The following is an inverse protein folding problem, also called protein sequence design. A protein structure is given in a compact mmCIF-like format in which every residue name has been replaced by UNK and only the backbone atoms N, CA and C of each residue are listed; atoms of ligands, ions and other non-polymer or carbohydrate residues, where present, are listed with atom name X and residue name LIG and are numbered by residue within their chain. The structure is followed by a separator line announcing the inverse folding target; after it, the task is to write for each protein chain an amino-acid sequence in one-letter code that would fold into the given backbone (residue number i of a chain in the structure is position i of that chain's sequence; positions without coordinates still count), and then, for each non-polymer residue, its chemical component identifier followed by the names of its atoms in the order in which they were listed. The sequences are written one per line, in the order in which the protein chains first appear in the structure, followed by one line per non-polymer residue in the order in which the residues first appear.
data_IF_323579964218
#
_entry.id   IF_323579964218
#
_cell.length_a   1.000
_cell.length_b   1.000
_cell.length_c   1.000
_cell.angle_alpha   90.00
_cell.angle_beta   90.00
_cell.angle_gamma   90.00
#
_symmetry.space_group_name_H-M   'P 1'
#
loop_
_entity.id
_entity.type
_entity.pdbx_description
1 polymer ?
#
# COMPACT_ATOMS: atom_id res chain seq x y z
N UNK A 1 -1.14 -9.66 -21.43
CA UNK A 1 -0.32 -8.73 -22.43
C UNK A 1 -0.84 -7.43 -22.79
N UNK A 2 -1.67 -7.69 -23.27
CA UNK A 2 -2.57 -6.79 -24.08
C UNK A 2 -2.85 -5.49 -23.01
N UNK A 3 -3.21 -5.80 -22.08
CA UNK A 3 -3.36 -4.62 -20.78
C UNK A 3 -1.92 -3.73 -21.18
N UNK A 4 -0.82 -4.13 -20.63
CA UNK A 4 0.06 -3.67 -20.64
C UNK A 4 0.63 -2.06 -22.03
N UNK A 5 0.25 -3.07 -22.84
CA UNK A 5 0.49 -2.50 -24.14
C UNK A 5 0.02 -1.32 -24.59
N UNK A 6 -1.51 -1.41 -24.11
CA UNK A 6 -2.59 -0.29 -23.98
C UNK A 6 -1.52 1.26 -23.41
N UNK A 7 -0.99 0.57 -22.33
CA UNK A 7 -0.36 1.59 -20.97
C UNK A 7 0.73 2.51 -21.16
N UNK A 8 1.43 1.74 -22.23
CA UNK A 8 2.64 2.41 -22.68
C UNK A 8 2.61 2.07 -24.62
N UNK A 9 1.95 3.22 -25.65
CA UNK A 9 1.83 2.90 -26.56
C UNK A 9 2.91 3.33 -27.33
N UNK A 10 3.70 4.10 -26.88
CA UNK A 10 5.34 4.42 -27.93
C UNK A 10 6.24 3.89 -27.12
N UNK A 11 6.42 2.14 -26.57
CA UNK A 11 7.18 1.35 -26.15
C UNK A 11 7.77 1.98 -24.87
N UNK A 12 8.28 1.02 -24.18
CA UNK A 12 8.58 0.88 -23.06
C UNK A 12 9.81 1.62 -22.40
N UNK A 13 9.74 2.95 -21.49
CA UNK A 13 10.65 3.73 -21.02
C UNK A 13 11.80 3.58 -20.90
N UNK A 14 13.03 3.70 -21.24
CA UNK A 14 14.49 3.24 -20.78
C UNK A 14 14.89 4.13 -19.17
N UNK A 15 14.10 4.64 -18.65
CA UNK A 15 14.70 6.00 -17.47
C UNK A 15 13.59 5.94 -16.92
N UNK A 16 14.29 5.83 -15.61
CA UNK A 16 13.48 6.28 -14.48
C UNK A 16 12.63 7.25 -14.40
N UNK A 17 12.97 8.24 -15.15
CA UNK A 17 11.97 9.59 -15.27
C UNK A 17 10.45 9.61 -16.35
N UNK A 18 10.99 8.50 -16.96
CA UNK A 18 9.90 8.10 -18.39
C UNK A 18 9.26 6.91 -17.70
N UNK A 19 9.91 6.40 -16.93
CA UNK A 19 8.48 5.30 -16.49
C UNK A 19 7.76 5.56 -14.79
N UNK A 20 8.44 7.00 -14.62
CA UNK A 20 7.58 7.86 -13.52
C UNK A 20 6.36 8.69 -13.96
N UNK A 21 6.56 8.98 -15.21
CA UNK A 21 5.87 9.60 -16.16
C UNK A 21 5.09 8.55 -16.53
N UNK A 22 5.11 7.97 -16.99
CA UNK A 22 4.34 6.52 -17.27
C UNK A 22 3.34 6.39 -16.07
N UNK A 23 3.38 6.28 -14.84
CA UNK A 23 2.57 5.80 -13.76
C UNK A 23 2.11 7.27 -13.28
N UNK A 24 2.50 8.10 -13.37
CA UNK A 24 1.47 9.60 -13.16
C UNK A 24 0.60 9.56 -14.32
N UNK A 25 0.65 9.20 -15.05
CA UNK A 25 -0.31 9.16 -16.84
C UNK A 25 -1.35 8.19 -16.33
N UNK A 26 -0.97 7.29 -15.97
CA UNK A 26 -2.21 6.68 -15.54
C UNK A 26 -3.40 6.84 -14.44
N UNK A 27 -3.03 8.05 -13.87
CA UNK A 27 -3.71 8.65 -13.00
C UNK A 27 -4.06 9.58 -13.21
N UNK A 28 -5.85 10.37 -13.51
CA UNK A 28 -6.08 11.73 -13.88
C UNK A 28 -5.64 12.74 -12.95
N UNK A 29 -5.94 13.84 -14.18
CA UNK A 29 -5.71 15.26 -12.84
C UNK A 29 -6.29 15.20 -11.89
N UNK A 30 -6.04 15.06 -10.31
CA UNK A 30 -6.64 15.09 -9.12
C UNK A 30 -7.80 16.28 -9.34
N UNK A 31 -9.14 15.82 -9.12
CA UNK A 31 -10.11 16.55 -9.14
C UNK A 31 -10.46 16.59 -7.35
N UNK A 32 -10.30 15.61 -6.95
CA UNK A 32 -9.57 15.92 -5.05
C UNK A 32 -9.05 14.65 -4.61
N UNK A 33 -8.25 14.56 -3.56
CA UNK A 33 -7.26 13.76 -2.54
C UNK A 33 -8.45 12.16 -2.57
N UNK A 34 -9.83 12.36 -2.69
CA UNK A 34 -10.07 10.75 -2.28
C UNK A 34 -10.38 10.10 -3.80
N UNK A 35 -10.13 11.37 -4.93
CA UNK A 35 -10.37 10.10 -5.95
C UNK A 35 -8.99 9.98 -6.48
N UNK A 36 -8.01 10.59 -6.12
CA UNK A 36 -6.81 10.03 -6.72
C UNK A 36 -6.72 8.90 -5.75
N UNK A 37 -6.63 8.97 -4.38
CA UNK A 37 -6.54 7.41 -3.68
C UNK A 37 -7.64 6.67 -4.47
N UNK A 38 -8.56 6.73 -4.22
CA UNK A 38 -9.19 5.31 -5.39
C UNK A 38 -8.34 5.30 -6.72
N UNK A 39 -8.27 5.85 -7.65
CA UNK A 39 -7.02 5.52 -8.36
C UNK A 39 -6.21 4.49 -8.30
N UNK A 40 -4.93 5.38 -7.16
CA UNK A 40 -4.25 4.55 -7.24
C UNK A 40 -4.32 3.52 -5.98
N UNK A 41 -5.26 3.16 -5.73
CA UNK A 41 -6.38 1.94 -5.18
C UNK A 41 -6.69 1.14 -6.12
N UNK A 42 -7.30 1.45 -7.12
CA UNK A 42 -7.79 0.71 -8.04
C UNK A 42 -6.40 0.46 -9.15
N UNK A 43 -5.37 1.28 -9.23
CA UNK A 43 -4.01 0.81 -10.09
C UNK A 43 -3.13 -0.59 -9.11
N UNK A 44 -2.93 -0.29 -7.91
CA UNK A 44 -2.30 -1.40 -6.80
C UNK A 44 -3.45 -2.93 -7.22
N UNK A 45 -4.74 -2.48 -7.37
CA UNK A 45 -5.25 -3.80 -7.76
C UNK A 45 -5.10 -4.51 -8.82
N UNK A 46 -5.02 -3.52 -10.18
CA UNK A 46 -4.74 -3.90 -11.01
C UNK A 46 -3.17 -4.76 -11.65
N UNK A 47 -2.23 -3.88 -10.34
CA UNK A 47 -1.04 -4.19 -10.90
C UNK A 47 -0.71 -6.09 -10.00
N UNK A 48 -1.64 -6.14 -8.94
CA UNK A 48 -2.09 -7.45 -8.71
C UNK A 48 -2.47 -8.52 -9.55
N UNK A 49 -3.44 -7.99 -10.08
CA UNK A 49 -4.51 -8.88 -11.17
C UNK A 49 -3.36 -9.32 -12.29
N UNK A 50 -2.02 -8.39 -12.44
CA UNK A 50 -1.20 -9.01 -14.08
C UNK A 50 -0.29 -10.00 -13.07
N UNK A 51 -0.32 -10.38 -12.50
CA UNK A 51 0.21 -11.27 -11.69
C UNK A 51 0.41 -11.56 -9.80
N UNK A 52 -0.94 -12.55 -9.66
CA UNK A 52 -1.59 -12.91 -8.70
C UNK A 52 -0.62 -13.45 -7.46
N UNK A 53 0.24 -14.30 -8.64
CA UNK A 53 1.27 -15.75 -7.02
C UNK A 53 2.23 -14.78 -7.06
N UNK A 54 3.12 -13.32 -7.59
CA UNK A 54 3.95 -12.67 -7.46
C UNK A 54 3.71 -11.07 -6.74
N UNK A 55 2.92 -10.71 -7.56
CA UNK A 55 2.53 -9.20 -7.09
C UNK A 55 2.01 -9.11 -5.34
N UNK A 56 2.29 -9.66 -4.16
CA UNK A 56 1.42 -9.60 -3.03
C UNK A 56 1.35 -8.31 -2.49
N UNK A 57 2.40 -7.43 -2.58
CA UNK A 57 2.87 -6.30 -1.49
C UNK A 57 1.44 -5.14 -2.35
N UNK A 58 1.33 -5.31 -3.69
CA UNK A 58 0.24 -4.85 -4.33
C UNK A 58 -1.25 -4.95 -4.01
N UNK A 59 -1.24 -6.55 -3.74
CA UNK A 59 -2.92 -6.31 -2.72
C UNK A 59 -2.78 -5.55 -1.70
N UNK A 60 -1.88 -5.67 -0.96
CA UNK A 60 -1.76 -5.33 0.50
C UNK A 60 -2.31 -3.92 0.14
N UNK A 61 -1.71 -3.05 -0.99
CA UNK A 61 -1.35 -1.87 -0.92
C UNK A 61 -2.92 -1.19 -1.45
N UNK A 62 -3.53 -2.01 -2.08
CA UNK A 62 -4.92 -1.83 -2.53
C UNK A 62 -5.76 -1.85 -1.52
N UNK A 63 -5.79 -3.03 -0.49
CA UNK A 63 -6.57 -3.53 0.84
C UNK A 63 -6.17 -2.10 1.59
N UNK A 64 -4.96 -1.99 1.96
CA UNK A 64 -4.74 -0.66 2.87
C UNK A 64 -5.38 0.54 2.68
N UNK A 65 -4.57 1.05 0.99
CA UNK A 65 -5.11 2.29 0.80
C UNK A 65 -6.85 2.28 0.66
N UNK A 66 -7.77 1.32 0.28
CA UNK A 66 -9.39 1.40 0.49
C UNK A 66 -9.17 1.37 1.73
N UNK A 67 -8.80 1.34 2.60
CA UNK A 67 -9.17 1.37 4.55
C UNK A 67 -8.27 2.84 4.88
N UNK A 68 -7.66 3.38 4.33
CA UNK A 68 -7.02 4.84 4.42
C UNK A 68 -8.10 5.92 3.63
N UNK A 69 -8.74 5.31 2.49
CA UNK A 69 -9.90 6.24 1.86
C UNK A 69 -10.87 6.22 2.49
N UNK A 70 -11.49 5.29 3.44
CA UNK A 70 -12.46 5.05 4.38
C UNK A 70 -12.01 6.32 5.50
N UNK A 71 -11.12 5.72 5.99
CA UNK A 71 -10.87 6.89 7.10
C UNK A 71 -10.77 8.29 6.92
N UNK A 72 -10.28 8.90 5.28
CA UNK A 72 -10.09 9.70 5.16
C UNK A 72 -11.73 10.12 4.42
N UNK A 73 -12.57 9.66 4.05
CA UNK A 73 -13.96 9.53 3.40
C UNK A 73 -14.92 11.08 4.71
N UNK A 74 -14.78 11.07 5.78
CA UNK A 74 -15.03 12.32 6.82
C UNK A 74 -14.65 13.54 6.87
N UNK A 75 -13.09 13.13 6.00
CA UNK A 75 -12.08 14.57 5.73
C UNK A 75 -12.58 15.15 4.69
N UNK A 76 -13.09 15.01 3.40
CA UNK A 76 -13.05 15.17 2.15
C UNK A 76 -12.34 16.45 2.24
N UNK A 77 -10.93 16.36 2.35
CA UNK A 77 -10.29 17.38 1.60
C UNK A 77 -10.22 17.82 0.03
N UNK A 78 -9.88 19.26 -0.02
CA UNK A 78 -9.41 19.83 -1.67
C UNK A 78 -8.26 19.56 -2.07
N UNK A 79 -8.64 19.27 -2.90
CA UNK A 79 -7.20 19.10 -3.80
C UNK A 79 -6.38 20.84 -3.94
N UNK A 80 -6.88 21.62 -3.87
CA UNK A 80 -6.18 22.97 -3.77
C UNK A 80 -5.76 23.17 -2.72
N UNK A 81 -5.88 22.45 -1.28
CA UNK A 81 -4.94 22.72 -0.31
C UNK A 81 -6.10 23.98 0.47
N UNK A 82 -6.67 24.11 0.35
CA UNK A 82 -7.80 25.05 1.08
C UNK A 82 -8.40 24.92 2.16
N UNK A 83 -8.44 23.66 2.13
CA UNK A 83 -8.99 22.74 3.87
C UNK A 83 -10.84 23.07 4.02
N UNK A 84 -11.40 22.96 3.50
CA UNK A 84 -12.62 22.62 3.60
C UNK A 84 -12.99 21.36 4.17
N UNK A 85 -13.33 21.29 5.42
CA UNK A 85 -13.92 19.56 5.93
C UNK A 85 -14.91 19.68 6.18
N UNK A 86 -16.14 19.09 6.10
CA UNK A 86 -17.65 19.13 5.91
C UNK A 86 -17.53 18.62 7.82
N UNK A 87 -17.44 19.19 8.55
CA UNK A 87 -17.41 18.83 9.86
C UNK A 87 -18.11 20.28 11.04
N UNK A 88 -19.16 20.14 11.44
CA UNK A 88 -19.83 21.22 12.35
C UNK A 88 -18.83 22.07 12.95
N UNK A 89 -18.75 23.84 12.63
CA UNK A 89 -18.73 24.76 12.96
C UNK A 89 -17.74 25.11 14.37
N UNK A 90 -17.30 24.17 15.06
CA UNK A 90 -16.93 24.43 16.45
C UNK A 90 -14.99 24.01 16.56
N UNK A 91 -14.59 24.64 17.17
CA UNK A 91 -12.79 24.63 17.31
C UNK A 91 -11.84 24.98 16.27
N UNK A 92 -10.55 25.39 16.54
CA UNK A 92 -9.78 26.19 16.49
C UNK A 92 -8.69 25.00 16.05
N UNK A 93 -9.24 23.33 16.77
CA UNK A 93 -9.12 22.22 16.40
C UNK A 93 -8.88 21.57 14.85
N UNK A 94 -9.47 22.04 14.06
CA UNK A 94 -9.86 21.71 12.64
C UNK A 94 -8.83 21.92 11.78
N UNK A 95 -8.07 22.82 11.74
CA UNK A 95 -6.48 23.24 11.14
C UNK A 95 -5.48 21.72 11.41
N UNK A 96 -5.24 21.88 12.40
CA UNK A 96 -3.99 20.65 12.91
C UNK A 96 -4.78 19.43 12.46
N UNK A 97 -5.96 19.03 12.70
CA UNK A 97 -6.54 17.58 11.85
C UNK A 97 -5.92 17.52 10.29
N UNK A 98 -6.56 18.76 9.78
CA UNK A 98 -6.92 18.90 8.23
C UNK A 98 -5.23 18.63 7.72
N UNK A 99 -4.44 19.10 8.35
CA UNK A 99 -2.72 19.48 8.16
C UNK A 99 -2.52 17.35 8.30
N UNK A 100 -2.77 16.99 9.62
CA UNK A 100 -2.29 15.59 9.11
C UNK A 100 -2.95 14.52 8.92
N UNK A 101 -4.00 14.86 8.02
CA UNK A 101 -5.28 13.99 7.39
C UNK A 101 -4.26 14.79 6.10
N UNK A 102 -3.93 15.39 5.14
CA UNK A 102 -3.66 15.87 4.32
C UNK A 102 -1.78 15.34 3.85
N UNK A 103 -1.32 14.71 5.56
CA UNK A 103 -0.24 14.55 5.85
C UNK A 103 -0.45 12.40 5.10
N UNK A 104 -1.75 12.22 5.70
CA UNK A 104 -1.92 10.43 5.52
C UNK A 104 -2.13 10.54 3.36
N UNK A 105 -2.71 11.81 3.18
CA UNK A 105 -3.31 11.89 2.16
C UNK A 105 -1.73 11.76 0.92
N UNK A 106 -0.55 12.88 1.20
CA UNK A 106 0.71 12.79 0.40
C UNK A 106 1.35 11.16 1.16
N UNK A 107 0.92 10.69 2.26
CA UNK A 107 1.86 9.00 2.36
C UNK A 107 1.37 8.24 0.79
N UNK A 108 0.10 8.19 0.40
CA UNK A 108 -0.55 7.28 -0.43
C UNK A 108 0.41 7.75 -1.59
N UNK A 109 0.23 8.87 -2.37
CA UNK A 109 1.13 9.65 -3.08
C UNK A 109 2.25 9.50 -3.35
N UNK A 110 3.14 9.21 -1.82
CA UNK A 110 4.58 9.08 -2.11
C UNK A 110 4.73 7.82 -2.22
N UNK A 111 3.79 6.67 -1.63
CA UNK A 111 4.38 5.29 -2.12
C UNK A 111 3.60 5.18 -3.58
N UNK A 112 3.00 5.73 -4.28
CA UNK A 112 2.15 5.63 -5.54
C UNK A 112 3.66 5.64 -6.53
N UNK A 113 4.54 7.09 -6.36
CA UNK A 113 5.59 7.74 -6.57
C UNK A 113 6.71 6.96 -6.84
N UNK A 114 7.22 6.27 -5.75
CA UNK A 114 8.06 5.75 -5.25
C UNK A 114 8.18 3.85 -6.08
N UNK A 115 6.87 3.61 -5.77
CA UNK A 115 6.72 1.64 -6.28
C UNK A 115 6.31 1.47 -7.44
N UNK A 116 5.33 2.38 -7.67
CA UNK A 116 3.78 1.69 -8.58
C UNK A 116 5.22 1.64 -10.19
N UNK A 117 5.63 2.89 -10.60
CA UNK A 117 6.76 2.81 -11.86
C UNK A 117 7.13 1.91 -11.57
N UNK A 118 8.40 1.10 -10.29
CA UNK A 118 8.87 0.04 -10.83
C UNK A 118 8.12 -1.47 -11.04
N UNK A 119 7.24 -1.51 -10.23
CA UNK A 119 6.47 -2.59 -10.46
C UNK A 119 5.75 -2.83 -12.21
N UNK A 120 5.68 -1.28 -12.97
CA UNK A 120 5.30 -1.30 -14.30
C UNK A 120 6.74 -1.96 -15.16
N UNK A 121 8.21 -0.83 -14.67
CA UNK A 121 9.23 -1.80 -15.23
C UNK A 121 9.08 -3.63 -15.28
N UNK A 122 8.84 -3.92 -13.94
CA UNK A 122 8.80 -5.06 -13.56
C UNK A 122 7.94 -5.90 -14.06
N UNK A 123 6.70 -5.53 -14.75
CA UNK A 123 6.21 -6.37 -15.70
C UNK A 123 5.70 -6.65 -17.37
N UNK A 124 6.83 -5.63 -17.56
CA UNK A 124 7.31 -5.19 -18.87
C UNK A 124 8.83 -5.79 -18.95
N UNK A 125 9.84 -5.84 -18.45
CA UNK A 125 11.46 -6.18 -18.74
C UNK A 125 11.31 -7.12 -17.67
N UNK A 126 10.44 -7.49 -16.92
CA UNK A 126 11.37 -8.61 -16.02
C UNK A 126 12.21 -7.98 -14.96
N UNK A 127 13.13 -8.90 -14.59
CA UNK A 127 14.19 -8.80 -13.50
C UNK A 127 15.18 -7.91 -14.39
N UNK A 128 15.74 -7.97 -15.41
CA UNK A 128 16.59 -7.64 -16.49
C UNK A 128 15.80 -6.14 -16.60
N UNK A 129 14.47 -5.71 -16.84
CA UNK A 129 14.41 -4.32 -17.02
C UNK A 129 14.41 -3.43 -15.77
N UNK A 130 14.29 -3.80 -14.39
CA UNK A 130 14.30 -3.32 -13.57
C UNK A 130 15.94 -3.05 -12.75
N UNK A 131 16.57 -4.32 -13.54
CA UNK A 131 18.21 -4.49 -12.88
C UNK A 131 18.73 -3.08 -14.14
N UNK A 132 18.21 -2.85 -15.18
CA UNK A 132 19.46 -1.63 -16.24
C UNK A 132 18.78 -0.50 -15.16
N UNK A 133 17.45 -0.24 -14.97
CA UNK A 133 16.98 1.15 -14.27
C UNK A 133 17.58 1.04 -12.90
N UNK A 134 17.58 0.06 -11.73
CA UNK A 134 17.96 0.67 -10.49
C UNK A 134 19.33 0.35 -10.31
N UNK A 135 19.94 -0.47 -11.20
CA UNK A 135 21.48 -1.11 -10.68
C UNK A 135 22.65 0.22 -10.44
N UNK A 136 22.48 0.76 -11.38
CA UNK A 136 23.23 2.51 -11.16
C UNK A 136 23.06 3.34 -9.88
N UNK A 137 21.86 2.96 -9.15
CA UNK A 137 21.37 3.76 -8.09
C UNK A 137 21.74 3.00 -6.42
N UNK A 138 22.57 3.23 -5.89
CA UNK A 138 22.91 2.24 -5.01
C UNK A 138 21.67 2.72 -3.75
N UNK A 139 20.98 4.12 -3.85
CA UNK A 139 20.11 4.01 -2.65
C UNK A 139 18.60 3.09 -3.25
N UNK A 140 19.13 2.62 -4.40
CA UNK A 140 17.57 1.32 -4.77
C UNK A 140 18.20 -0.01 -4.44
N UNK A 141 19.13 -0.22 -3.91
CA UNK A 141 19.60 -1.83 -4.16
C UNK A 141 18.55 -2.70 -3.14
N UNK A 142 17.99 -2.41 -2.15
CA UNK A 142 16.20 -3.05 -1.25
C UNK A 142 15.56 -3.43 -2.28
N UNK A 143 14.75 -2.24 -3.11
CA UNK A 143 13.70 -2.73 -4.24
C UNK A 143 14.28 -3.16 -4.75
N UNK A 144 15.50 -3.36 -5.48
CA UNK A 144 16.08 -4.32 -6.73
C UNK A 144 16.16 -5.76 -6.61
N UNK A 145 16.60 -5.97 -5.31
CA UNK A 145 17.01 -7.02 -4.82
C UNK A 145 15.50 -7.42 -4.52
N UNK A 146 14.78 -6.73 -4.27
CA UNK A 146 13.29 -7.41 -3.70
C UNK A 146 12.83 -7.83 -5.69
N UNK A 147 12.88 -7.26 -6.14
CA UNK A 147 12.05 -7.67 -7.72
C UNK A 147 12.85 -9.02 -8.28
N UNK A 148 14.23 -8.82 -7.71
CA UNK A 148 15.19 -9.99 -8.16
C UNK A 148 14.37 -10.92 -7.29
N UNK A 149 14.27 -11.32 -6.21
CA UNK A 149 13.64 -11.99 -5.79
C UNK A 149 12.20 -12.90 -6.08
N UNK A 150 11.55 -11.73 -6.40
CA UNK A 150 10.14 -12.03 -6.81
C UNK A 150 11.00 -12.85 -7.99
N UNK A 151 11.20 -12.34 -9.31
CA UNK A 151 11.56 -13.42 -10.24
C UNK A 151 12.07 -14.63 -10.56
N UNK A 152 12.99 -14.35 -9.44
CA UNK A 152 13.39 -16.01 -8.97
C UNK A 152 12.53 -17.18 -8.76
N UNK A 153 11.72 -16.41 -7.47
CA UNK A 153 10.56 -17.57 -6.96
C UNK A 153 9.75 -17.48 -8.26
N UNK A 154 9.24 -16.48 -9.19
CA UNK A 154 8.72 -16.84 -10.14
C UNK A 154 8.50 -17.71 -11.16
N UNK A 155 9.57 -17.71 -11.75
CA UNK A 155 10.51 -18.46 -12.52
C UNK A 155 10.77 -20.02 -12.19
N UNK A 156 10.76 -20.51 -10.98
CA UNK A 156 10.60 -21.78 -10.31
C UNK A 156 8.83 -22.04 -10.50
N UNK A 157 8.05 -20.81 -9.99
CA UNK A 157 6.70 -21.91 -9.81
C UNK A 157 6.10 -21.52 -11.79
N UNK A 158 6.47 -21.00 -12.30
CA UNK A 158 6.47 -21.20 -13.78
C UNK A 158 6.91 -21.89 -14.04
N UNK A 159 7.79 -23.01 -13.84
CA UNK A 159 8.10 -24.23 -13.84
C UNK A 159 7.41 -25.52 -14.00
N UNK A 160 6.72 -26.04 -14.85
CA UNK A 160 5.73 -26.89 -14.49
C UNK A 160 6.39 -28.43 -13.77
N UNK A 161 7.68 -28.74 -14.38
CA UNK A 161 8.98 -29.86 -13.67
C UNK A 161 9.52 -29.77 -12.54
N UNK A 162 9.38 -28.19 -11.93
CA UNK A 162 9.98 -27.97 -10.63
C UNK A 162 9.27 -28.86 -9.25
N UNK A 163 10.21 -29.56 -8.61
CA UNK A 163 9.53 -30.15 -7.60
C UNK A 163 9.12 -29.62 -6.22
N UNK A 164 8.19 -30.11 -5.89
CA UNK A 164 7.31 -29.78 -4.90
C UNK A 164 8.21 -28.79 -3.13
N UNK A 165 9.07 -29.13 -3.25
CA UNK A 165 10.28 -28.61 -2.16
C UNK A 165 11.13 -27.00 -3.20
N UNK A 166 11.28 -27.17 -4.27
CA UNK A 166 11.74 -26.14 -5.16
C UNK A 166 10.56 -24.45 -5.52
N UNK A 167 9.49 -25.60 -5.49
CA UNK A 167 8.10 -24.54 -5.50
C UNK A 167 7.71 -23.82 -4.07
N UNK A 168 8.02 -24.23 -2.89
CA UNK A 168 8.03 -24.37 -1.47
C UNK A 168 8.76 -23.02 -1.07
N UNK A 169 10.15 -22.96 -1.77
CA UNK A 169 11.23 -21.99 -1.72
C UNK A 169 11.42 -21.29 -2.45
N UNK A 170 10.32 -21.38 -3.41
CA UNK A 170 10.07 -20.44 -4.29
C UNK A 170 9.02 -19.40 -4.13
N UNK A 171 7.88 -19.77 -3.25
CA UNK A 171 6.92 -19.20 -2.65
C UNK A 171 7.32 -18.52 -1.36
N UNK A 172 8.73 -18.57 -0.47
CA UNK A 172 9.20 -17.84 0.40
C UNK A 172 10.27 -16.83 -0.10
N UNK A 173 10.47 -17.26 -1.27
CA UNK A 173 11.16 -15.94 -2.11
C UNK A 173 10.01 -14.80 -2.34
N UNK A 174 8.93 -15.32 -2.97
CA UNK A 174 7.98 -14.30 -3.31
C UNK A 174 7.72 -13.67 -2.17
N UNK A 175 7.42 -13.90 -0.92
CA UNK A 175 7.04 -13.50 0.16
C UNK A 175 8.12 -12.58 0.58
N UNK A 176 9.32 -12.67 0.39
CA UNK A 176 10.56 -12.37 0.60
C UNK A 176 10.93 -10.72 -0.09
N UNK A 177 10.86 -10.87 -1.08
CA UNK A 177 10.47 -9.65 -1.82
C UNK A 177 9.08 -8.88 -1.81
N UNK A 178 8.47 -9.47 -1.53
CA UNK A 178 7.35 -8.54 -1.38
C UNK A 178 7.30 -8.13 -0.01
N UNK A 179 7.65 -8.46 1.02
CA UNK A 179 8.03 -7.96 2.44
C UNK A 179 9.10 -7.16 2.34
N UNK A 180 10.24 -6.94 1.18
CA UNK A 180 11.37 -6.00 1.41
C UNK A 180 10.89 -4.66 0.87
N UNK A 181 9.74 -5.00 0.09
CA UNK A 181 8.97 -4.04 -0.47
C UNK A 181 8.29 -2.90 0.30
N UNK A 182 7.47 -3.86 1.34
CA UNK A 182 6.81 -3.52 2.08
C UNK A 182 7.68 -2.85 3.27
N UNK A 183 8.67 -3.26 3.20
CA UNK A 183 9.78 -2.57 4.72
C UNK A 183 10.22 -1.54 3.97
N UNK A 184 10.78 -1.26 2.67
CA UNK A 184 11.15 -0.19 2.00
C UNK A 184 10.05 1.05 2.06
N UNK A 185 8.55 0.61 1.37
CA UNK A 185 7.74 1.32 1.71
C UNK A 185 7.42 2.13 3.10
N UNK A 186 7.50 0.96 4.49
CA UNK A 186 7.29 1.76 5.40
C UNK A 186 8.32 2.26 6.63
N UNK A 187 9.65 2.43 5.92
CA UNK A 187 10.70 2.65 6.01
C UNK A 187 11.23 4.08 5.37
N UNK A 188 11.48 3.98 4.30
CA UNK A 188 11.79 5.03 3.61
C UNK A 188 10.83 6.20 2.95
N UNK A 189 9.81 5.66 2.78
CA UNK A 189 8.64 6.23 2.16
C UNK A 189 7.61 6.79 3.05
N UNK A 190 6.58 6.03 4.12
CA UNK A 190 5.99 6.35 5.24
C UNK A 190 6.54 6.93 6.18
N UNK A 191 7.88 6.71 7.28
CA UNK A 191 8.04 6.54 8.07
C UNK A 191 8.45 8.62 7.77
N UNK A 192 9.04 9.49 6.79
CA UNK A 192 9.71 10.95 7.16
C UNK A 192 8.19 11.54 6.68
N UNK A 193 7.56 10.89 6.76
CA UNK A 193 5.73 11.88 6.37
C UNK A 193 5.07 11.68 7.89
N UNK A 194 5.20 10.57 8.73
CA UNK A 194 4.63 10.24 9.52
C UNK A 194 5.75 10.65 10.89
N UNK A 195 6.62 11.44 10.74
CA UNK A 195 7.43 12.16 11.57
C UNK A 195 6.65 13.56 11.43
N UNK A 196 5.88 13.96 10.32
CA UNK A 196 5.51 15.42 10.33
C UNK A 196 4.04 15.58 11.12
N UNK A 197 3.43 14.20 11.58
CA UNK A 197 2.42 13.99 12.21
C UNK A 197 2.55 14.90 13.96
N UNK A 198 1.26 15.91 13.54
CA UNK A 198 1.03 16.39 15.10
C UNK A 198 1.11 15.43 16.26
N UNK A 199 1.67 15.58 17.58
CA UNK A 199 1.37 14.14 18.86
C UNK A 199 0.27 14.05 19.08
N UNK A 200 -0.70 14.64 18.78
CA UNK A 200 -2.32 14.54 19.37
C UNK A 200 -2.82 13.47 18.49
N UNK A 201 -2.53 14.03 16.97
CA UNK A 201 -2.88 13.08 15.91
C UNK A 201 -2.17 11.71 15.84
N UNK A 202 -0.85 11.62 15.88
CA UNK A 202 -0.49 10.34 16.34
C UNK A 202 -0.83 9.40 16.96
N UNK A 203 -0.92 10.15 18.41
CA UNK A 203 -2.38 9.88 19.61
C UNK A 203 -3.65 9.03 18.97
N UNK A 204 -4.11 9.67 18.30
CA UNK A 204 -5.72 9.32 17.70
C UNK A 204 -5.50 8.33 16.83
N UNK A 205 -4.52 8.55 15.86
CA UNK A 205 -3.99 7.05 14.71
C UNK A 205 -3.56 5.67 15.41
N UNK A 206 -2.89 5.99 16.89
CA UNK A 206 -2.41 4.94 16.97
C UNK A 206 -3.59 4.09 18.03
N UNK A 207 -4.42 5.13 18.54
CA UNK A 207 -5.67 4.12 19.24
C UNK A 207 -6.80 4.02 17.58
N UNK A 208 -6.68 4.67 16.51
CA UNK A 208 -7.91 4.38 15.51
C UNK A 208 -7.62 3.14 14.60
N UNK A 209 -5.95 2.72 14.50
CA UNK A 209 -5.33 2.06 13.56
C UNK A 209 -5.97 0.69 14.15
N UNK A 210 -6.84 0.43 12.86
CA UNK A 210 -7.33 -0.86 12.62
C UNK A 210 -7.00 -1.70 11.06
N UNK A 211 -7.21 -2.75 10.80
CA UNK A 211 -6.84 -3.52 9.95
C UNK A 211 -7.81 -4.60 9.55
N UNK A 212 -8.70 -4.52 8.63
CA UNK A 212 -9.71 -5.27 8.43
C UNK A 212 -9.35 -5.93 7.05
N UNK A 213 -10.16 -7.00 6.35
CA UNK A 213 -9.52 -7.57 4.74
C UNK A 213 -10.98 -8.17 4.17
N UNK A 214 -11.87 -6.88 4.63
CA UNK A 214 -13.36 -6.82 4.39
C UNK A 214 -13.81 -8.53 3.74
N UNK A 215 -13.30 -9.00 3.94
CA UNK A 215 -13.87 -10.68 4.22
C UNK A 215 -15.84 -10.24 4.35
N UNK A 216 -16.33 -11.29 3.80
CA UNK A 216 -17.53 -11.17 4.43
C UNK A 216 -17.91 -12.15 5.36
N UNK A 217 -18.57 -11.46 6.38
CA UNK A 217 -18.98 -12.19 6.87
C UNK A 217 -18.54 -12.30 8.79
N UNK A 218 -19.44 -11.82 9.93
CA UNK A 218 -18.67 -11.08 10.92
C UNK A 218 -17.48 -12.27 11.80
N UNK A 219 -17.68 -13.75 11.38
CA UNK A 219 -16.19 -14.99 11.69
C UNK A 219 -15.44 -14.40 10.88
N UNK A 220 -15.49 -14.27 9.53
CA UNK A 220 -14.55 -13.89 8.91
C UNK A 220 -13.81 -12.44 8.66
N UNK A 221 -14.50 -11.72 8.73
CA UNK A 221 -13.57 -10.13 8.91
C UNK A 221 -13.20 -10.26 10.73
N UNK A 222 -13.72 -11.17 11.65
CA UNK A 222 -12.95 -11.24 12.74
C UNK A 222 -11.37 -12.31 12.23
N UNK A 223 -11.47 -13.49 11.95
CA UNK A 223 -10.50 -13.96 12.03
C UNK A 223 -8.81 -13.02 11.48
N UNK A 224 -9.29 -12.20 10.16
CA UNK A 224 -8.29 -11.28 9.29
C UNK A 224 -8.51 -9.97 10.33
N UNK A 225 -8.88 -9.67 10.59
CA UNK A 225 -8.99 -8.48 11.74
C UNK A 225 -7.88 -8.52 12.25
N UNK A 226 -7.05 -7.21 13.37
CA UNK A 226 -6.08 -6.88 13.84
C UNK A 226 -6.52 -4.93 14.08
N UNK A 227 -5.66 -5.22 15.27
CA UNK A 227 -5.84 -3.76 15.99
C UNK A 227 -4.44 -3.51 16.65
N UNK A 228 -3.90 -2.48 16.09
CA UNK A 228 -2.69 -1.53 16.51
C UNK A 228 -2.75 -1.80 18.09
N UNK A 229 -3.86 -1.36 18.64
CA UNK A 229 -4.29 -1.39 20.10
C UNK A 229 -4.35 -2.47 21.04
N UNK A 230 -4.96 -3.33 20.42
CA UNK A 230 -5.07 -5.39 20.93
C UNK A 230 -3.61 -5.40 20.79
N UNK A 231 -2.57 -5.50 19.85
CA UNK A 231 -1.48 -5.98 19.86
C UNK A 231 -0.94 -5.41 20.68
N UNK A 232 -0.71 -4.28 20.69
CA UNK A 232 0.27 -3.08 21.69
C UNK A 232 -0.23 -3.38 23.05
N UNK A 233 -1.52 -4.00 23.09
CA UNK A 233 -1.50 -4.09 25.21
C UNK A 233 -1.33 -5.82 25.35
N UNK A 234 -1.20 -6.30 24.19
CA UNK A 234 -1.33 -7.96 24.57
C UNK A 234 0.58 -8.67 24.14
N UNK A 235 1.25 -7.61 23.62
CA UNK A 235 2.86 -7.95 23.29
C UNK A 235 3.70 -6.61 24.16
N UNK A 236 2.89 -5.46 24.33
CA UNK A 236 3.50 -4.45 24.78
C UNK A 236 3.57 -4.64 26.68
N UNK A 237 3.12 -5.45 27.17
CA UNK A 237 2.95 -5.67 28.72
C UNK A 237 4.14 -5.78 28.90
N UNK A 238 4.55 -7.12 28.96
CA UNK A 238 6.11 -6.98 29.42
C UNK A 238 7.31 -6.57 28.71
N UNK A 239 7.59 -5.71 27.47
CA UNK A 239 8.70 -4.75 26.84
C UNK A 239 8.10 -3.48 27.22
N UNK A 240 6.93 -2.98 27.20
CA UNK A 240 6.79 -1.94 27.73
C UNK A 240 7.17 -1.12 29.45
N UNK A 241 7.57 -1.88 30.18
CA UNK A 241 7.85 -2.13 31.52
C UNK A 241 9.22 -1.94 31.59
N UNK A 242 10.22 -2.16 30.36
CA UNK A 242 11.36 -2.08 29.95
C UNK A 242 11.57 -0.88 29.15
N UNK A 243 11.09 -0.30 28.30
CA UNK A 243 11.53 0.59 27.36
C UNK A 243 10.89 1.89 27.64
N UNK A 244 10.21 1.92 28.77
CA UNK A 244 9.48 3.31 29.17
C UNK A 244 9.05 4.08 28.30
N UNK A 245 8.93 3.45 26.91
CA UNK A 245 7.56 4.23 26.48
C UNK A 245 6.57 3.58 25.26
N UNK A 246 5.43 4.24 25.16
CA UNK A 246 4.07 3.72 24.82
C UNK A 246 4.36 3.26 23.29
N UNK A 247 4.01 2.50 22.91
CA UNK A 247 3.76 2.02 21.39
C UNK A 247 3.04 3.21 20.25
N UNK A 248 3.44 3.43 19.10
CA UNK A 248 3.30 4.18 18.55
C UNK A 248 3.09 3.65 17.06
N UNK A 249 2.03 4.04 16.49
CA UNK A 249 1.76 3.45 14.88
C UNK A 249 2.79 4.26 13.84
N UNK A 250 2.84 5.41 14.50
CA UNK A 250 3.87 6.39 13.83
C UNK A 250 5.42 6.19 13.86
N UNK A 251 6.07 5.56 14.80
CA UNK A 251 6.95 4.97 14.96
C UNK A 251 7.49 3.45 13.95
N UNK A 252 8.40 3.83 13.15
CA UNK A 252 8.74 2.81 12.31
C UNK A 252 8.88 1.09 12.66
N UNK A 253 9.73 1.35 13.97
CA UNK A 253 9.85 -0.06 14.63
C UNK A 253 8.40 -0.69 15.43
N UNK A 254 7.84 0.03 15.89
CA UNK A 254 6.55 -0.45 16.50
C UNK A 254 5.80 -0.87 15.28
N UNK A 255 5.42 -0.49 15.00
CA UNK A 255 4.30 -0.65 13.16
C UNK A 255 4.99 -1.60 12.50
N UNK A 256 6.48 -1.76 12.18
CA UNK A 256 7.18 -2.77 11.70
C UNK A 256 6.96 -3.85 12.42
N UNK A 257 6.92 -4.20 13.74
CA UNK A 257 6.90 -5.46 14.18
C UNK A 257 5.42 -5.75 14.81
N UNK A 258 4.70 -4.93 14.63
CA UNK A 258 2.76 -5.26 14.07
C UNK A 258 2.74 -5.62 12.84
N UNK A 259 2.79 -4.65 12.02
CA UNK A 259 2.97 -5.62 10.90
C UNK A 259 3.55 -7.11 10.31
N UNK A 260 4.83 -7.05 10.54
CA UNK A 260 5.52 -8.09 10.37
C UNK A 260 5.33 -9.82 11.37
N UNK A 261 4.81 -9.50 12.01
CA UNK A 261 4.02 -10.32 13.52
C UNK A 261 2.25 -10.72 13.13
N UNK A 262 1.91 -9.65 12.48
CA UNK A 262 0.50 -9.81 13.01
C UNK A 262 -0.40 -9.36 11.62
N UNK A 263 0.17 -8.26 10.71
CA UNK A 263 -0.80 -8.45 9.53
C UNK A 263 -0.95 -8.93 8.47
N UNK A 264 0.88 -9.38 8.22
CA UNK A 264 1.78 -9.90 7.20
C UNK A 264 1.14 -12.02 7.43
N UNK A 265 1.11 -12.38 8.19
CA UNK A 265 1.16 -13.99 8.61
C UNK A 265 -0.67 -13.90 8.50
N UNK A 266 -1.92 -12.89 8.66
CA UNK A 266 -2.81 -13.11 8.49
C UNK A 266 -2.89 -12.54 6.52
N UNK A 267 -2.40 -11.91 6.23
CA UNK A 267 -2.41 -11.62 4.76
C UNK A 267 -2.24 -12.91 4.28
N UNK A 268 -1.36 -13.86 4.18
CA UNK A 268 0.00 -14.87 4.09
C UNK A 268 -1.67 -16.14 3.97
N UNK A 269 -2.43 -15.92 4.89
CA UNK A 269 -3.51 -16.79 5.33
C UNK A 269 -4.51 -16.68 4.25
N UNK A 270 -5.00 -15.30 4.20
CA UNK A 270 -5.92 -14.46 3.14
C UNK A 270 -5.50 -15.13 1.70
N UNK A 271 -4.10 -14.89 1.57
CA UNK A 271 -3.42 -15.25 0.22
C UNK A 271 -3.32 -16.58 -0.17
N UNK A 272 -3.78 -17.53 0.53
CA UNK A 272 -3.63 -19.08 -0.02
C UNK A 272 -4.71 -19.19 -0.14
N UNK A 273 -6.34 -18.29 0.14
CA UNK A 273 -8.02 -18.42 -0.64
C UNK A 273 -7.56 -17.52 -1.50
N UNK A 274 -7.16 -17.91 -2.84
CA UNK A 274 -6.82 -17.20 -3.97
C UNK A 274 -8.55 -16.24 -4.35
N UNK A 275 -9.66 -17.08 -4.38
CA UNK A 275 -10.59 -17.01 -4.84
C UNK A 275 -11.22 -15.59 -3.74
N UNK A 276 -10.99 -15.86 -2.77
CA UNK A 276 -10.55 -14.62 -1.81
C UNK A 276 -10.42 -13.42 -1.98
N UNK A 277 -9.25 -13.45 -2.34
CA UNK A 277 -8.16 -12.30 -2.42
C UNK A 277 -8.95 -11.35 -3.96
N UNK A 278 -9.14 -12.41 -5.24
CA UNK A 278 -9.77 -11.92 -6.33
C UNK A 278 -11.11 -11.06 -5.97
N UNK A 279 -11.82 -11.81 -5.13
CA UNK A 279 -13.49 -11.20 -4.95
C UNK A 279 -13.26 -9.56 -4.20
N UNK A 280 -12.08 -10.06 -2.62
CA UNK A 280 -11.60 -8.91 -2.51
C UNK A 280 -11.50 -7.84 -3.16
N UNK A 281 -10.38 -7.93 -4.22
CA UNK A 281 -9.74 -6.92 -4.84
C UNK A 281 -10.58 -6.33 -5.93
N UNK A 282 -11.44 -7.50 -6.35
CA UNK A 282 -12.85 -6.91 -7.55
C UNK A 282 -13.64 -6.00 -6.67
N UNK A 283 -14.16 -6.18 -5.39
CA UNK A 283 -15.02 -5.30 -4.60
C UNK A 283 -14.15 -3.77 -4.37
N UNK A 284 -13.27 -4.06 -3.89
CA UNK A 284 -12.55 -2.55 -3.62
C UNK A 284 -12.37 -1.83 -4.94
N UNK A 285 -12.32 -2.14 -5.92
CA UNK A 285 -12.03 -1.59 -7.53
C UNK A 285 -13.54 -1.28 -7.65
N UNK A 286 -14.72 -1.84 -7.69
CA UNK A 286 -15.95 -1.59 -7.75
C UNK A 286 -16.61 -0.65 -7.32
N UNK A 287 -15.92 -0.42 -5.59
CA UNK A 287 -15.87 0.59 -4.90
C UNK A 287 -15.48 1.88 -5.29
N UNK A 288 -14.06 1.44 -5.51
CA UNK A 288 -13.49 2.97 -6.18
C UNK A 288 -14.06 3.72 -7.63
N UNK A 289 -14.62 2.76 -8.37
CA UNK A 289 -15.41 2.86 -9.55
C UNK A 289 -16.69 3.64 -8.84
N UNK A 290 -17.37 3.57 -8.22
CA UNK A 290 -18.87 3.84 -7.50
C UNK A 290 -18.29 5.07 -7.22
N UNK A 291 -17.14 5.27 -6.24
CA UNK A 291 -16.45 6.84 -5.33
C UNK A 291 -16.65 7.75 -6.28
N UNK A 292 -15.71 7.04 -7.59
CA UNK A 292 -15.04 8.06 -8.67
C UNK A 292 -16.39 8.92 -9.09
N UNK A 293 -17.61 8.28 -9.51
CA UNK A 293 -18.68 9.04 -9.70
C UNK A 293 -19.59 9.90 -8.89
N UNK A 294 -18.46 10.50 -7.83
CA UNK A 294 -19.76 11.07 -6.71
C UNK A 294 -18.46 11.74 -7.04
N UNK A 295 -19.23 13.59 -7.17
CA UNK A 295 -18.94 14.79 -7.49
C UNK A 295 -18.01 15.35 -6.38
N UNK A 296 -16.88 15.78 -7.15
CA UNK A 296 -15.86 16.51 -6.43
C UNK A 296 -16.40 17.95 -5.71
N UNK A 297 -17.02 18.37 -4.66
CA UNK A 297 -17.68 19.14 -4.25
C UNK A 297 -16.44 20.72 -4.65
N UNK A 298 -17.32 21.22 -5.63
CA UNK A 298 -16.23 22.35 -6.25
C UNK A 298 -16.55 23.71 -5.04
N UNK A 299 -15.70 24.12 -4.47
CA UNK A 299 -16.21 25.52 -3.86
C UNK A 299 -17.34 26.92 -4.79
N UNK A 300 -18.20 27.21 -4.24
CA UNK A 300 -18.77 28.39 -4.79
C UNK A 300 -17.83 29.55 -4.10
#
# INVERSE_FOLDING_TARGET
MGALEDLVPHGAPDTVDGWRAAADALLSPPCCPFHRNAEITSRYAWLHAQQPTGLKWAAMAAIASHHVRRVLFPFRLDADGTGWVDLPRSLSRSRILTEDANILREVNNAIYADICWVHLAYLSGGSAGTSALLGPDHDRAELLGAFEDLSRGRAVLEDDEAPASARREALELVWAGNLALLRHEQRVVVQPLFDRLSGPFARLASLGSTTTFEVRGLRQEVRYFTSFPAYSLWRGFPGAVRSRSVPSITRFEDRWRWLESTVVPRFRRLDGEVDLVARTLSRVVEQSRRSALVPCLVPR
#
